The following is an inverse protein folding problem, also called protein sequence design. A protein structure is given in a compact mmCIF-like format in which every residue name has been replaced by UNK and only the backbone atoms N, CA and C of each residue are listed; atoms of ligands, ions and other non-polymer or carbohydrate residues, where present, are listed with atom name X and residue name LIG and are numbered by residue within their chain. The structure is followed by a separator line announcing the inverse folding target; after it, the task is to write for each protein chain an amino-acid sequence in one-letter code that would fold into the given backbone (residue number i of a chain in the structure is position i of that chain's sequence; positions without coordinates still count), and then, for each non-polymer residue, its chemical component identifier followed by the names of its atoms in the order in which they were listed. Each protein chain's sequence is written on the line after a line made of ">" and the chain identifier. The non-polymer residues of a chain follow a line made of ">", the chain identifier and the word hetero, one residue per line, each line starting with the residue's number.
data_IF_374616422345
#
_entry.id   IF_374616422345
#
_cell.length_a   1.000
_cell.length_b   1.000
_cell.length_c   1.000
_cell.angle_alpha   90.00
_cell.angle_beta   90.00
_cell.angle_gamma   90.00
#
_symmetry.space_group_name_H-M   'P 1'
#
loop_
_entity.id
_entity.type
_entity.pdbx_description
1 polymer ?
#
# COMPACT_ATOMS: atom_id res chain seq x y z
N UNK A 1 -7.20 70.81 -38.08
CA UNK A 1 -5.70 71.50 -38.50
C UNK A 1 -5.37 70.20 -37.37
N UNK A 2 -4.27 69.18 -38.11
CA UNK A 2 -3.28 68.64 -37.89
C UNK A 2 -3.17 67.38 -36.34
N UNK A 3 -3.25 66.56 -36.78
CA UNK A 3 -2.64 64.97 -36.56
C UNK A 3 -1.55 65.64 -34.97
N UNK A 4 -1.21 64.75 -33.86
CA UNK A 4 0.33 64.07 -34.42
C UNK A 4 0.03 62.92 -32.91
N UNK A 5 0.41 61.59 -33.47
CA UNK A 5 0.87 60.71 -32.51
C UNK A 5 0.57 59.90 -31.54
N UNK A 6 0.30 58.82 -31.25
CA UNK A 6 0.49 57.57 -30.80
C UNK A 6 1.93 57.58 -30.25
N UNK A 7 2.26 57.54 -28.79
CA UNK A 7 3.69 56.87 -28.11
C UNK A 7 3.43 55.56 -27.20
N UNK A 8 3.47 54.42 -27.86
CA UNK A 8 3.93 53.18 -27.60
C UNK A 8 4.50 53.19 -26.22
N UNK A 9 4.23 52.92 -24.73
CA UNK A 9 4.65 52.99 -23.85
C UNK A 9 4.83 51.15 -23.47
N UNK A 10 6.00 51.02 -23.91
CA UNK A 10 6.65 49.74 -23.81
C UNK A 10 6.40 48.49 -22.83
N UNK A 11 5.87 47.59 -23.08
CA UNK A 11 5.69 46.18 -22.40
C UNK A 11 7.07 46.14 -21.83
N UNK A 12 6.96 45.78 -21.10
CA UNK A 12 8.47 45.44 -19.66
C UNK A 12 8.02 43.41 -20.36
N UNK A 13 8.63 43.28 -21.27
CA UNK A 13 9.04 41.86 -21.56
C UNK A 13 10.10 41.19 -20.82
N UNK A 14 9.59 40.60 -19.58
CA UNK A 14 10.20 39.94 -19.23
C UNK A 14 10.30 38.64 -19.64
N UNK A 15 11.56 37.95 -19.99
CA UNK A 15 11.54 37.09 -20.68
C UNK A 15 11.12 35.65 -20.34
N UNK A 16 10.35 35.58 -21.25
CA UNK A 16 9.98 33.75 -20.37
C UNK A 16 10.45 32.74 -21.15
N UNK A 17 12.08 32.88 -20.93
CA UNK A 17 12.23 31.82 -21.34
C UNK A 17 13.75 30.95 -20.27
N UNK A 18 13.31 31.21 -18.93
CA UNK A 18 14.72 30.30 -17.98
C UNK A 18 13.89 29.42 -16.89
N UNK A 19 12.71 28.93 -16.86
CA UNK A 19 11.80 27.90 -16.23
C UNK A 19 11.97 26.32 -16.28
N UNK A 20 11.64 26.15 -17.26
CA UNK A 20 11.54 24.95 -18.41
C UNK A 20 13.22 24.46 -18.78
N UNK A 21 13.87 25.20 -18.66
CA UNK A 21 15.79 24.80 -18.82
C UNK A 21 16.01 24.26 -17.56
N UNK A 22 15.94 24.70 -16.34
CA UNK A 22 15.99 23.99 -14.97
C UNK A 22 15.47 23.15 -14.86
N UNK A 23 14.27 22.92 -14.93
CA UNK A 23 13.33 21.58 -14.69
C UNK A 23 14.09 20.52 -15.18
N UNK A 24 14.81 20.40 -16.14
CA UNK A 24 14.93 19.64 -17.01
C UNK A 24 16.33 19.05 -17.15
N UNK A 25 17.30 19.93 -16.12
CA UNK A 25 18.61 19.96 -15.50
C UNK A 25 18.63 19.14 -14.34
N UNK A 26 17.72 19.32 -13.50
CA UNK A 26 17.77 18.66 -12.47
C UNK A 26 17.24 16.99 -12.21
N UNK A 27 16.77 16.63 -13.56
CA UNK A 27 16.44 15.06 -13.53
C UNK A 27 17.59 14.25 -14.03
N UNK A 28 18.64 14.65 -14.65
CA UNK A 28 19.56 14.28 -15.27
C UNK A 28 20.78 13.72 -14.30
N UNK A 29 20.63 13.38 -13.09
CA UNK A 29 21.70 12.53 -12.15
C UNK A 29 21.45 11.80 -11.05
N UNK A 30 20.22 11.16 -11.10
CA UNK A 30 19.34 10.26 -10.64
C UNK A 30 20.66 8.66 -10.56
N UNK A 31 21.90 8.42 -10.32
CA UNK A 31 22.42 7.45 -10.69
C UNK A 31 21.64 6.05 -9.88
N UNK A 32 20.52 5.45 -10.65
CA UNK A 32 20.27 4.30 -10.56
C UNK A 32 21.18 3.36 -9.47
N UNK A 33 20.85 2.84 -8.67
CA UNK A 33 21.42 2.10 -7.83
C UNK A 33 21.52 0.71 -8.32
N UNK A 34 22.33 -0.28 -8.46
CA UNK A 34 22.26 -1.62 -9.22
C UNK A 34 22.02 -2.59 -7.99
N UNK A 35 21.02 -3.09 -7.98
CA UNK A 35 20.28 -3.95 -6.75
C UNK A 35 21.72 -5.15 -6.75
N UNK A 36 22.19 -5.26 -5.27
CA UNK A 36 23.18 -6.11 -5.01
C UNK A 36 22.85 -8.03 -5.08
N UNK A 37 23.93 -8.56 -5.47
CA UNK A 37 23.52 -9.59 -5.80
C UNK A 37 22.75 -10.31 -5.29
N UNK A 38 22.67 -10.64 -3.80
CA UNK A 38 22.24 -11.44 -2.82
C UNK A 38 20.90 -11.14 -2.68
N UNK A 39 20.62 -10.08 -3.15
CA UNK A 39 18.91 -9.82 -3.67
C UNK A 39 18.29 -10.23 -4.59
N UNK A 40 19.04 -10.95 -5.57
CA UNK A 40 18.73 -11.54 -6.75
C UNK A 40 17.71 -12.77 -6.97
N UNK A 41 16.43 -12.79 -6.70
CA UNK A 41 15.57 -13.65 -6.72
C UNK A 41 15.96 -14.58 -7.99
N UNK A 42 16.06 -15.83 -8.40
CA UNK A 42 16.03 -16.85 -9.19
C UNK A 42 14.63 -17.06 -9.86
N UNK A 43 14.21 -16.80 -11.12
CA UNK A 43 12.67 -16.80 -11.54
C UNK A 43 12.40 -18.47 -11.84
N UNK A 44 11.62 -19.26 -11.36
CA UNK A 44 11.56 -20.86 -12.27
C UNK A 44 10.99 -20.99 -13.38
N UNK A 45 11.72 -22.20 -14.29
CA UNK A 45 12.15 -22.05 -15.59
C UNK A 45 10.25 -22.50 -15.77
N UNK A 46 9.40 -23.02 -15.32
CA UNK A 46 7.95 -23.43 -15.04
C UNK A 46 7.07 -22.81 -14.39
N UNK A 47 6.37 -21.80 -15.59
CA UNK A 47 5.72 -20.57 -15.01
C UNK A 47 3.87 -20.86 -15.21
N UNK A 48 3.50 -22.23 -15.65
CA UNK A 48 2.61 -22.26 -16.05
C UNK A 48 1.07 -21.89 -15.33
N UNK A 49 1.74 -22.75 -13.63
CA UNK A 49 0.47 -22.24 -12.60
C UNK A 49 0.48 -20.90 -12.13
N UNK A 50 1.20 -20.04 -12.87
CA UNK A 50 1.65 -18.77 -12.10
C UNK A 50 0.69 -17.96 -13.59
N UNK A 51 0.97 -18.14 -14.81
CA UNK A 51 -0.35 -17.70 -15.96
C UNK A 51 -1.69 -17.89 -15.34
N UNK A 52 -2.09 -19.65 -14.81
CA UNK A 52 -3.44 -19.93 -14.31
C UNK A 52 -4.00 -18.71 -13.35
N UNK A 53 -3.04 -18.35 -12.13
CA UNK A 53 -3.92 -17.82 -11.87
C UNK A 53 -3.65 -16.05 -11.79
N UNK A 54 -2.58 -15.79 -12.81
CA UNK A 54 -3.08 -14.49 -13.15
C UNK A 54 -4.70 -14.25 -14.36
N UNK A 55 -4.46 -15.07 -14.85
CA UNK A 55 -5.87 -15.42 -15.71
C UNK A 55 -7.24 -15.48 -15.02
N UNK A 56 -7.28 -16.24 -14.07
CA UNK A 56 -8.09 -16.70 -12.82
C UNK A 56 -8.44 -15.32 -12.41
N UNK A 57 -7.57 -14.46 -12.14
CA UNK A 57 -7.76 -12.90 -10.96
C UNK A 57 -8.11 -12.16 -12.35
N UNK A 58 -7.67 -12.04 -13.56
CA UNK A 58 -8.37 -11.03 -14.71
C UNK A 58 -9.55 -11.46 -14.99
N UNK A 59 -9.81 -12.82 -14.96
CA UNK A 59 -11.50 -13.27 -15.85
C UNK A 59 -12.45 -13.02 -14.38
N UNK A 60 -11.95 -12.97 -12.77
CA UNK A 60 -12.77 -12.30 -12.27
C UNK A 60 -12.46 -10.59 -11.76
N UNK A 61 -12.21 -10.08 -12.49
CA UNK A 61 -11.77 -8.58 -12.48
C UNK A 61 -10.66 -8.56 -10.93
N UNK A 62 -10.27 -8.93 -10.52
CA UNK A 62 -9.59 -9.13 -9.03
C UNK A 62 -7.86 -8.70 -9.13
N UNK A 63 -7.59 -7.83 -8.28
CA UNK A 63 -6.13 -7.46 -8.03
C UNK A 63 -5.85 -8.24 -7.53
N UNK A 64 -4.43 -8.63 -7.14
CA UNK A 64 -3.30 -9.07 -6.30
C UNK A 64 -2.29 -7.78 -6.15
N UNK A 65 -1.78 -7.52 -4.88
CA UNK A 65 -0.52 -7.02 -5.39
C UNK A 65 0.94 -7.47 -5.68
N UNK A 66 0.51 -9.06 -5.87
CA UNK A 66 2.03 -9.93 -5.99
C UNK A 66 2.22 -9.43 -7.61
N UNK A 67 0.95 -9.02 -8.42
CA UNK A 67 1.08 -8.95 -9.93
C UNK A 67 1.63 -7.08 -9.78
N UNK A 68 0.42 -6.29 -9.28
CA UNK A 68 0.65 -4.66 -8.98
C UNK A 68 1.91 -3.87 -8.71
N UNK A 69 2.48 -4.55 -7.92
CA UNK A 69 3.89 -4.60 -7.17
C UNK A 69 5.38 -5.54 -7.62
N UNK A 70 4.87 -6.40 -8.96
CA UNK A 70 6.52 -6.86 -9.22
C UNK A 70 6.77 -8.12 -8.36
N UNK A 71 6.07 -8.64 -7.52
CA UNK A 71 6.65 -9.35 -6.55
C UNK A 71 7.58 -10.67 -6.91
N UNK A 72 8.67 -10.62 -6.63
CA UNK A 72 10.02 -11.61 -6.12
C UNK A 72 9.00 -12.77 -5.98
N UNK A 73 8.93 -12.74 -4.93
CA UNK A 73 8.01 -13.98 -4.14
C UNK A 73 7.23 -14.81 -4.70
N UNK A 74 6.23 -14.28 -5.39
CA UNK A 74 5.03 -14.50 -6.10
C UNK A 74 4.29 -16.05 -6.48
N UNK A 75 5.77 -16.66 -6.66
CA UNK A 75 5.85 -17.99 -6.89
C UNK A 75 5.89 -19.17 -5.63
N UNK A 76 6.74 -18.68 -4.81
CA UNK A 76 6.99 -19.29 -3.42
C UNK A 76 5.79 -18.79 -2.80
N UNK A 77 5.12 -17.81 -2.17
CA UNK A 77 3.39 -17.55 -1.69
C UNK A 77 2.57 -18.60 -2.39
N UNK A 78 2.05 -19.02 -3.53
CA UNK A 78 1.66 -19.49 -4.51
C UNK A 78 1.41 -20.56 -3.97
N UNK A 79 2.49 -21.45 -4.28
CA UNK A 79 2.88 -22.88 -3.89
C UNK A 79 2.75 -23.17 -2.40
N UNK A 80 2.61 -22.04 -1.62
CA UNK A 80 2.57 -22.31 -0.13
C UNK A 80 1.46 -22.36 0.30
N UNK A 81 0.23 -21.73 -0.90
CA UNK A 81 -1.38 -22.12 -0.36
C UNK A 81 -1.44 -20.74 -0.12
N UNK A 82 -0.76 -19.59 -0.06
CA UNK A 82 -0.77 -18.16 0.24
C UNK A 82 -1.00 -16.83 -1.15
N UNK A 83 -1.92 -15.91 -0.95
CA UNK A 83 -2.04 -15.25 -1.63
C UNK A 83 -2.68 -13.68 -1.02
N UNK A 84 -1.59 -12.45 -1.63
CA UNK A 84 -2.03 -11.16 -1.48
C UNK A 84 -3.65 -10.64 -2.24
N UNK A 85 -4.70 -10.26 -1.78
CA UNK A 85 -5.77 -9.97 -2.49
C UNK A 85 -5.17 -8.23 -2.47
N UNK A 86 -5.29 -7.49 -3.71
CA UNK A 86 -5.47 -6.02 -3.35
C UNK A 86 -7.18 -5.54 -3.81
N UNK A 87 -7.85 -5.45 -3.03
CA UNK A 87 -9.59 -4.94 -2.28
C UNK A 87 -9.78 -3.61 -2.88
N UNK A 88 -10.67 -2.81 -3.12
CA UNK A 88 -11.15 -1.46 -3.60
C UNK A 88 -10.38 -1.06 -4.60
N UNK A 89 -10.16 -2.20 -5.61
CA UNK A 89 -9.19 -1.56 -7.24
C UNK A 89 -7.81 -1.27 -6.94
N UNK A 90 -7.36 -0.79 -7.62
CA UNK A 90 -5.57 -0.02 -8.02
C UNK A 90 -5.47 1.12 -8.42
N UNK A 91 -6.51 1.98 -8.00
CA UNK A 91 -6.25 3.46 -8.08
C UNK A 91 -6.14 3.70 -6.63
N UNK A 92 -5.02 4.56 -5.92
CA UNK A 92 -4.51 5.17 -4.84
C UNK A 92 -4.90 6.56 -4.92
N UNK A 93 -5.40 7.39 -3.49
CA UNK A 93 -5.65 8.51 -3.56
C UNK A 93 -4.82 9.18 -3.05
N UNK A 94 -3.70 8.43 -2.57
CA UNK A 94 -2.69 8.53 -2.05
C UNK A 94 -1.15 8.72 -2.95
N UNK A 95 -0.09 9.25 -2.83
CA UNK A 95 1.16 9.66 -3.29
C UNK A 95 2.22 8.93 -2.95
N UNK A 96 2.64 7.85 -2.23
CA UNK A 96 3.49 7.20 -1.37
C UNK A 96 4.63 7.41 -2.62
N UNK A 97 5.96 7.67 -2.59
CA UNK A 97 6.60 7.57 -3.61
C UNK A 97 7.27 6.21 -3.85
N UNK A 98 7.42 5.95 -3.03
CA UNK A 98 7.80 4.04 -2.99
C UNK A 98 6.81 3.44 -3.60
N UNK A 99 5.47 3.44 -3.47
CA UNK A 99 4.34 3.15 -3.98
C UNK A 99 4.20 2.55 -5.56
N UNK A 100 4.10 1.73 -6.06
CA UNK A 100 4.31 1.15 -7.52
C UNK A 100 2.90 1.32 -7.89
N UNK A 101 1.76 0.81 -7.48
CA UNK A 101 0.01 1.11 -7.24
C UNK A 101 -0.18 2.83 -8.21
N UNK A 102 -1.10 2.91 -9.13
CA UNK A 102 -1.36 3.89 -9.86
C UNK A 102 -2.06 4.63 -8.95
N UNK A 103 -1.64 5.95 -8.86
CA UNK A 103 -2.19 7.19 -8.48
C UNK A 103 -3.60 8.09 -8.97
N UNK A 104 -4.63 8.38 -8.52
CA UNK A 104 -5.51 9.40 -9.17
C UNK A 104 -6.85 9.44 -8.33
N UNK A 105 -8.04 9.49 -9.60
CA UNK A 105 -9.31 9.03 -8.77
C UNK A 105 -10.04 7.64 -8.78
N UNK A 106 -10.23 6.96 -7.74
CA UNK A 106 -10.44 5.43 -7.75
C UNK A 106 -11.83 5.40 -8.47
N UNK A 107 -12.20 4.34 -8.86
CA UNK A 107 -13.49 3.73 -9.34
C UNK A 107 -14.50 3.54 -7.79
N UNK A 108 -15.78 3.29 -8.60
CA UNK A 108 -16.82 2.67 -7.87
C UNK A 108 -16.27 1.52 -7.20
N UNK A 109 -16.27 0.99 -5.97
CA UNK A 109 -16.02 -0.08 -5.99
C UNK A 109 -16.88 -1.23 -5.76
N UNK A 110 -16.05 -2.41 -6.28
CA UNK A 110 -17.29 -3.48 -7.01
C UNK A 110 -18.09 -4.13 -5.86
N UNK A 111 -19.56 -3.87 -5.57
CA UNK A 111 -20.04 -5.19 -4.61
C UNK A 111 -20.03 -6.41 -4.29
N UNK A 112 -19.88 -6.74 -6.03
CA UNK A 112 -19.16 -8.30 -5.81
C UNK A 112 -18.09 -8.80 -5.56
N UNK A 113 -17.11 -8.08 -5.82
CA UNK A 113 -15.76 -8.25 -4.86
C UNK A 113 -15.50 -8.82 -3.88
N UNK A 114 -16.10 -9.15 -2.32
CA UNK A 114 -16.38 -10.11 -1.77
C UNK A 114 -16.54 -11.59 -1.88
N UNK A 115 -17.92 -11.79 -3.04
CA UNK A 115 -18.35 -12.98 -3.18
C UNK A 115 -16.94 -13.41 -4.63
N UNK A 116 -16.80 -12.64 -5.24
CA UNK A 116 -15.63 -12.73 -6.58
C UNK A 116 -14.38 -13.45 -5.72
N UNK A 117 -14.04 -12.77 -4.60
CA UNK A 117 -12.94 -13.20 -4.48
C UNK A 117 -13.12 -14.59 -3.29
N UNK A 118 -14.21 -14.56 -2.77
CA UNK A 118 -14.16 -16.04 -2.13
C UNK A 118 -14.38 -17.43 -2.88
N UNK A 119 -14.71 -17.15 -4.23
CA UNK A 119 -14.73 -18.24 -5.36
C UNK A 119 -13.82 -18.26 -5.45
N UNK A 120 -12.93 -17.62 -5.86
CA UNK A 120 -11.49 -17.07 -6.11
C UNK A 120 -10.36 -18.39 -5.16
N UNK A 121 -10.47 -17.73 -3.86
CA UNK A 121 -10.44 -18.29 -2.84
C UNK A 121 -10.24 -19.65 -2.72
N UNK A 122 -11.23 -20.18 -2.91
CA UNK A 122 -12.03 -21.63 -3.09
C UNK A 122 -11.24 -22.14 -3.81
N UNK A 123 -11.28 -21.65 -5.05
CA UNK A 123 -10.58 -22.43 -6.08
C UNK A 123 -9.58 -22.61 -6.43
N UNK A 124 -8.56 -21.96 -5.74
CA UNK A 124 -7.12 -21.93 -5.60
C UNK A 124 -6.84 -22.58 -4.33
N UNK A 125 -7.81 -22.89 -3.93
CA UNK A 125 -7.41 -23.74 -2.40
C UNK A 125 -6.82 -23.52 -1.20
N UNK A 126 -6.73 -22.01 -1.31
CA UNK A 126 -5.86 -21.33 -0.33
C UNK A 126 -5.61 -21.80 1.02
N UNK A 127 -5.01 -21.38 2.05
CA UNK A 127 -4.90 -21.47 3.13
C UNK A 127 -4.56 -20.62 4.14
N UNK A 128 -3.69 -19.22 3.35
CA UNK A 128 -3.44 -18.17 4.31
C UNK A 128 -3.90 -17.14 2.72
N UNK A 129 -4.83 -16.17 3.72
CA UNK A 129 -5.25 -15.29 2.55
C UNK A 129 -4.57 -13.68 3.54
N UNK A 130 -4.08 -12.44 2.81
CA UNK A 130 -3.96 -11.52 2.75
C UNK A 130 -5.01 -10.70 2.17
N UNK A 131 -5.76 -9.78 2.44
CA UNK A 131 -6.45 -8.83 2.11
C UNK A 131 -5.94 -7.52 2.42
N UNK A 132 -5.47 -6.74 1.35
CA UNK A 132 -4.76 -5.13 1.63
C UNK A 132 -5.63 -4.53 0.53
N UNK A 133 -5.67 -3.50 0.43
CA UNK A 133 -6.34 -2.13 -0.34
C UNK A 133 -5.22 -0.69 -0.45
N UNK A 134 -5.91 -0.56 -1.85
CA UNK A 134 -5.55 1.27 -1.82
C UNK A 134 -6.34 2.33 -0.90
N UNK A 135 -5.50 3.28 -0.45
CA UNK A 135 -5.82 3.96 -0.04
C UNK A 135 -7.22 4.63 -0.32
N UNK A 136 -8.56 4.59 -0.14
CA UNK A 136 -9.99 5.40 -0.32
C UNK A 136 -10.53 6.55 0.30
N UNK A 137 -9.26 7.63 0.66
CA UNK A 137 -10.11 8.83 1.33
C UNK A 137 -11.23 9.35 0.95
N UNK A 138 -12.07 8.78 -0.08
CA UNK A 138 -12.77 9.13 -1.01
C UNK A 138 -14.36 8.40 -0.01
N UNK A 139 -13.95 7.53 0.43
CA UNK A 139 -14.88 6.58 1.36
C UNK A 139 -14.96 7.09 2.57
N UNK A 140 -16.72 7.27 3.21
CA UNK A 140 -16.64 8.06 4.44
C UNK A 140 -16.41 6.77 5.61
N UNK A 141 -15.83 5.45 5.30
CA UNK A 141 -15.12 4.56 6.43
C UNK A 141 -13.71 4.48 6.14
N UNK A 142 -13.72 4.91 4.72
CA UNK A 142 -12.11 4.58 4.10
C UNK A 142 -12.43 2.91 3.40
N UNK A 143 -13.48 3.10 3.29
CA UNK A 143 -13.29 0.99 2.82
C UNK A 143 -13.36 -0.14 3.97
N UNK A 144 -12.76 0.25 5.13
CA UNK A 144 -13.19 -0.31 6.38
C UNK A 144 -14.30 -0.99 6.18
N UNK A 145 -15.52 -1.10 6.01
CA UNK A 145 -16.86 -2.07 5.74
C UNK A 145 -16.45 -3.14 4.49
N UNK A 146 -15.69 -2.45 3.18
CA UNK A 146 -15.39 -3.40 2.56
C UNK A 146 -14.56 -4.57 2.88
N UNK A 147 -13.28 -4.42 3.81
CA UNK A 147 -12.84 -5.18 4.15
C UNK A 147 -13.31 -6.34 5.19
N UNK A 148 -14.65 -5.56 6.00
CA UNK A 148 -15.38 -6.37 6.69
C UNK A 148 -16.27 -7.61 5.52
N UNK A 149 -16.76 -6.68 5.13
CA UNK A 149 -17.65 -7.74 4.28
C UNK A 149 -16.27 -9.14 3.54
N UNK A 150 -15.20 -9.00 3.09
CA UNK A 150 -14.37 -9.97 2.04
C UNK A 150 -14.12 -10.95 3.34
N UNK A 151 -13.55 -10.24 4.79
CA UNK A 151 -13.48 -11.43 5.45
C UNK A 151 -14.76 -12.20 6.29
N UNK A 152 -15.75 -11.81 5.86
CA UNK A 152 -17.30 -12.39 6.38
C UNK A 152 -17.46 -13.45 5.35
N UNK A 153 -16.92 -13.10 4.11
CA UNK A 153 -17.80 -14.00 3.13
C UNK A 153 -16.17 -15.27 2.70
N UNK A 154 -15.24 -14.92 3.24
CA UNK A 154 -13.88 -15.95 2.95
C UNK A 154 -13.69 -16.66 4.14
N UNK A 155 -14.46 -16.19 5.51
CA UNK A 155 -14.81 -16.83 7.02
C UNK A 155 -15.19 -18.36 7.00
N UNK A 156 -16.02 -18.10 5.81
CA UNK A 156 -17.18 -19.66 5.53
C UNK A 156 -16.10 -20.73 4.41
N UNK A 157 -14.89 -20.24 4.26
CA UNK A 157 -14.22 -21.45 3.95
C UNK A 157 -13.47 -22.35 5.14
N UNK A 158 -13.36 -23.47 5.47
CA UNK A 158 -13.07 -24.15 6.52
C UNK A 158 -11.16 -24.13 6.06
N UNK A 159 -11.11 -24.22 7.69
CA UNK A 159 -9.63 -24.26 7.78
C UNK A 159 -8.85 -22.61 6.68
N UNK A 160 -9.05 -21.73 6.70
CA UNK A 160 -8.31 -20.60 6.03
C UNK A 160 -7.93 -19.91 7.43
N UNK A 161 -6.93 -19.03 7.24
CA UNK A 161 -6.20 -17.93 7.97
C UNK A 161 -6.45 -16.66 7.02
N UNK A 162 -6.92 -15.76 7.67
CA UNK A 162 -7.04 -14.69 7.31
C UNK A 162 -5.67 -13.10 7.78
N UNK A 163 -5.34 -12.77 6.84
CA UNK A 163 -3.83 -11.56 7.50
C UNK A 163 -5.13 -10.27 6.39
N UNK A 164 -4.97 -8.90 7.35
CA UNK A 164 -5.91 -8.05 6.23
C UNK A 164 -4.54 -6.99 6.38
N UNK A 165 -3.73 -6.85 5.71
CA UNK A 165 -2.81 -4.95 5.60
C UNK A 165 -3.34 -3.81 5.32
N UNK A 166 -3.91 -3.02 6.12
CA UNK A 166 -5.13 -2.02 5.99
C UNK A 166 -4.04 -0.51 6.08
N UNK A 167 -4.93 0.27 5.69
CA UNK A 167 -4.55 1.60 5.38
C UNK A 167 -4.62 2.58 6.72
N UNK A 168 -4.26 3.54 6.58
CA UNK A 168 -4.13 4.34 8.25
C UNK A 168 -5.67 4.93 8.86
N UNK A 169 -6.30 5.10 7.84
CA UNK A 169 -7.93 5.26 7.99
C UNK A 169 -7.50 6.80 8.54
N UNK A 170 -6.95 7.29 7.80
CA UNK A 170 -6.90 8.74 8.43
C UNK A 170 -7.94 9.69 8.39
N UNK A 171 -8.34 10.29 9.73
CA UNK A 171 -9.97 10.58 10.45
C UNK A 171 -10.63 9.98 10.48
N UNK A 172 -11.04 8.55 10.03
CA UNK A 172 -11.89 7.36 10.03
C UNK A 172 -12.15 6.49 11.27
N UNK A 173 -10.21 6.29 11.76
CA UNK A 173 -9.82 5.34 12.55
C UNK A 173 -11.27 4.93 13.34
N UNK A 174 -11.42 5.54 13.92
CA UNK A 174 -12.56 5.29 15.01
C UNK A 174 -14.10 4.46 14.50
N UNK A 175 -14.38 5.12 12.92
CA UNK A 175 -15.14 4.28 12.35
C UNK A 175 -14.73 2.90 12.01
N UNK A 176 -13.40 2.82 11.41
CA UNK A 176 -12.98 1.80 10.99
C UNK A 176 -12.86 0.60 12.19
N UNK A 177 -11.97 0.72 13.18
CA UNK A 177 -11.91 0.31 14.67
C UNK A 177 -13.33 -0.60 14.74
N UNK A 178 -14.23 -0.09 15.12
CA UNK A 178 -15.55 -0.15 15.32
C UNK A 178 -15.89 -1.40 14.36
N UNK A 179 -15.93 -1.33 12.89
CA UNK A 179 -15.93 -2.07 12.15
C UNK A 179 -15.11 -3.62 12.18
N UNK A 180 -14.07 -3.41 12.59
CA UNK A 180 -13.17 -4.46 12.68
C UNK A 180 -13.03 -5.31 13.71
N UNK A 181 -14.19 -4.73 14.86
CA UNK A 181 -13.85 -5.53 16.00
C UNK A 181 -15.14 -6.14 16.16
N UNK A 182 -16.16 -5.92 14.83
CA UNK A 182 -16.94 -6.81 14.98
C UNK A 182 -17.11 -8.44 13.94
N UNK A 183 -15.94 -8.13 13.05
CA UNK A 183 -15.54 -9.32 12.63
C UNK A 183 -14.12 -9.35 11.76
N UNK A 184 -13.41 -9.43 13.32
CA UNK A 184 -11.93 -8.93 13.25
C UNK A 184 -11.03 -10.18 12.39
N UNK A 185 -9.90 -9.67 11.90
CA UNK A 185 -8.99 -11.28 10.95
C UNK A 185 -8.21 -11.80 11.89
N UNK A 186 -7.31 -12.84 11.48
CA UNK A 186 -6.66 -13.68 12.35
C UNK A 186 -5.59 -13.00 12.82
N UNK A 187 -5.03 -12.00 11.41
CA UNK A 187 -4.06 -11.04 11.95
C UNK A 187 -4.02 -9.96 11.60
N UNK A 188 -3.93 -8.42 12.29
CA UNK A 188 -4.44 -7.40 11.67
C UNK A 188 -2.75 -6.62 11.20
N UNK A 189 -2.20 -5.76 10.46
CA UNK A 189 -1.32 -5.75 9.75
C UNK A 189 -1.95 -4.34 9.39
N UNK A 190 -1.18 -3.19 9.76
CA UNK A 190 -0.62 -1.94 9.39
C UNK A 190 0.69 -1.30 9.36
N UNK A 191 1.46 -1.58 8.15
CA UNK A 191 2.82 -0.69 7.84
C UNK A 191 2.95 0.28 8.55
N UNK A 192 3.90 0.65 9.29
CA UNK A 192 4.84 2.08 9.89
C UNK A 192 5.56 2.13 8.57
N UNK A 193 5.94 1.30 7.58
CA UNK A 193 6.80 1.74 6.07
C UNK A 193 8.45 2.52 6.47
N UNK A 194 8.52 3.12 7.69
CA UNK A 194 9.63 3.84 8.35
C UNK A 194 9.98 4.64 9.20
N UNK A 195 11.06 5.31 9.17
CA UNK A 195 10.97 6.49 10.40
C UNK A 195 10.49 7.75 10.69
N UNK A 196 9.92 8.31 11.76
CA UNK A 196 9.29 9.39 11.52
C UNK A 196 9.87 10.53 11.19
N UNK A 197 10.91 10.49 10.80
CA UNK A 197 11.64 11.40 10.32
C UNK A 197 11.04 11.59 8.62
N UNK A 198 11.13 10.57 8.49
CA UNK A 198 10.94 10.39 6.61
C UNK A 198 9.97 10.53 6.34
N UNK A 199 8.78 10.08 7.37
CA UNK A 199 7.32 10.01 7.22
C UNK A 199 6.95 10.86 6.18
N UNK A 200 7.27 12.53 6.11
CA UNK A 200 6.22 13.73 5.90
C UNK A 200 6.91 13.25 4.02
N UNK A 201 8.33 12.77 3.43
CA UNK A 201 8.78 12.60 2.22
C UNK A 201 8.39 11.36 1.91
N UNK A 202 7.65 10.08 2.50
CA UNK A 202 7.90 8.90 1.89
C UNK A 202 6.39 8.45 2.00
N UNK A 203 5.38 8.93 3.24
CA UNK A 203 3.93 8.42 3.37
C UNK A 203 3.20 10.06 3.21
N UNK A 204 3.32 10.60 2.15
CA UNK A 204 2.26 12.47 2.33
C UNK A 204 1.16 11.79 2.47
N UNK A 205 0.18 12.33 3.44
CA UNK A 205 -0.57 12.44 3.87
C UNK A 205 -0.81 11.09 4.88
N UNK A 206 -0.01 10.57 5.74
CA UNK A 206 0.00 9.50 6.97
C UNK A 206 0.89 10.24 8.15
N UNK A 207 0.70 9.74 9.29
CA UNK A 207 1.19 10.63 10.34
C UNK A 207 2.19 9.36 11.43
N UNK A 208 2.95 9.08 11.82
CA UNK A 208 3.66 8.20 12.69
C UNK A 208 2.78 7.75 13.88
N UNK A 209 2.52 8.69 14.43
CA UNK A 209 1.93 8.53 16.08
C UNK A 209 0.94 7.86 15.45
N UNK A 210 0.25 8.32 14.77
CA UNK A 210 -1.42 7.66 13.92
C UNK A 210 -1.30 6.84 13.83
N UNK A 211 -0.52 5.98 13.26
CA UNK A 211 -0.19 4.42 12.65
C UNK A 211 -0.10 3.78 13.98
N UNK A 212 0.74 4.10 14.90
CA UNK A 212 0.92 3.86 16.23
C UNK A 212 -0.11 3.68 17.02
N UNK A 213 -0.90 4.72 17.27
CA UNK A 213 -1.79 4.65 17.59
C UNK A 213 -3.04 4.08 17.68
N UNK A 214 -3.59 4.00 16.24
CA UNK A 214 -4.27 2.72 15.71
C UNK A 214 -4.12 1.31 15.92
N UNK A 215 -3.00 1.26 15.77
CA UNK A 215 -2.25 -0.56 16.13
C UNK A 215 -2.69 -0.84 17.63
N UNK A 216 -2.22 0.32 18.25
CA UNK A 216 -2.58 0.21 19.64
C UNK A 216 -3.82 0.20 20.13
N UNK A 217 -4.90 0.69 19.68
CA UNK A 217 -6.38 1.08 19.63
C UNK A 217 -6.56 -0.26 19.10
N UNK A 218 -6.35 -0.89 18.36
CA UNK A 218 -6.60 -1.82 17.88
C UNK A 218 -6.51 -2.92 18.97
N UNK A 219 -5.28 -2.89 19.46
CA UNK A 219 -4.81 -4.22 19.78
C UNK A 219 -5.52 -4.31 21.82
N UNK A 220 -6.17 -3.02 21.83
CA UNK A 220 -7.11 -2.52 23.09
C UNK A 220 -8.58 -3.58 22.98
N UNK A 221 -8.96 -3.03 21.92
CA UNK A 221 -10.39 -3.84 21.15
C UNK A 221 -10.42 -4.82 20.96
N UNK A 222 -9.67 -5.42 20.71
CA UNK A 222 -9.05 -6.84 20.04
C UNK A 222 -7.75 -8.06 20.78
N UNK A 223 -7.90 -7.99 22.25
CA UNK A 223 -6.83 -8.67 22.78
C UNK A 223 -6.40 -9.57 22.22
N UNK A 224 -7.07 -10.83 22.12
CA UNK A 224 -6.53 -12.00 21.40
C UNK A 224 -5.98 -11.73 19.92
N UNK A 225 -6.31 -10.72 19.15
CA UNK A 225 -6.02 -11.05 17.96
C UNK A 225 -4.36 -10.26 17.55
N UNK A 226 -3.38 -11.16 16.87
CA UNK A 226 -2.24 -10.74 16.54
C UNK A 226 -1.85 -9.40 15.81
N UNK A 227 -1.57 -8.30 16.44
CA UNK A 227 -1.04 -7.26 15.20
C UNK A 227 0.18 -7.41 14.80
N UNK A 228 0.62 -6.69 13.24
CA UNK A 228 1.67 -6.93 12.82
C UNK A 228 2.17 -5.96 11.94
N UNK A 229 3.60 -5.51 12.00
CA UNK A 229 3.44 -4.44 10.97
C UNK A 229 5.18 -4.87 10.51
N UNK A 230 5.18 -3.78 9.31
CA UNK A 230 6.33 -3.85 8.46
C UNK A 230 7.05 -2.77 8.54
N UNK A 231 8.72 -2.66 8.46
CA UNK A 231 9.28 -1.69 7.73
C UNK A 231 10.21 -1.37 6.75
N UNK A 232 10.15 -0.59 6.09
CA UNK A 232 11.04 -1.07 4.50
C UNK A 232 12.58 0.21 5.19
N UNK A 233 13.69 -1.08 4.74
CA UNK A 233 15.02 -0.15 4.77
C UNK A 233 15.54 0.14 3.77
N UNK A 234 16.26 0.90 3.58
CA UNK A 234 16.90 1.37 2.37
C UNK A 234 16.68 3.26 1.81
N UNK A 235 15.80 3.70 2.75
CA UNK A 235 15.34 5.35 2.10
C UNK A 235 16.10 6.25 2.90
N UNK A 236 17.19 6.32 3.78
CA UNK A 236 18.31 6.88 4.23
C UNK A 236 17.88 7.27 6.02
N UNK A 237 16.92 6.29 6.53
CA UNK A 237 16.98 6.31 7.93
C UNK A 237 18.08 5.37 8.35
N UNK A 238 18.66 6.08 9.59
CA UNK A 238 19.76 5.62 10.55
C UNK A 238 19.22 4.30 11.14
N UNK A 239 20.89 3.79 11.62
CA UNK A 239 19.98 2.52 12.60
C UNK A 239 19.45 2.51 13.81
N UNK A 240 19.81 3.40 14.22
CA UNK A 240 19.33 3.91 15.71
C UNK A 240 18.05 4.54 15.63
N UNK A 241 17.82 5.12 14.63
CA UNK A 241 16.00 5.23 14.11
C UNK A 241 15.01 4.11 14.28
N UNK A 242 16.13 3.29 12.97
CA UNK A 242 15.08 2.27 12.97
C UNK A 242 14.74 1.16 14.72
N UNK A 243 15.76 1.66 15.57
CA UNK A 243 15.88 0.25 16.58
C UNK A 243 14.92 1.26 17.77
N UNK A 244 14.62 2.74 17.46
CA UNK A 244 13.65 3.52 18.38
C UNK A 244 12.36 2.91 17.33
N UNK A 245 12.07 3.23 16.25
CA UNK A 245 10.64 2.36 15.69
C UNK A 245 10.28 0.62 16.61
N UNK A 246 11.32 0.14 16.30
CA UNK A 246 11.19 -1.18 16.98
C UNK A 246 10.67 -1.31 18.70
N UNK A 247 11.09 -0.38 19.30
CA UNK A 247 10.78 -0.20 20.61
C UNK A 247 9.60 0.24 20.89
N UNK A 248 9.33 1.62 19.61
CA UNK A 248 7.81 1.37 20.06
C UNK A 248 6.85 0.69 19.59
N UNK A 249 6.83 -0.36 18.31
CA UNK A 249 6.20 -1.54 18.16
C UNK A 249 6.30 -2.51 19.12
N UNK A 250 6.73 -2.44 19.95
CA UNK A 250 7.21 -3.96 20.91
C UNK A 250 6.37 -2.89 22.51
N UNK A 251 6.65 -1.97 22.70
CA UNK A 251 5.99 -0.81 23.47
C UNK A 251 3.91 -0.85 23.72
N UNK A 252 3.45 -1.25 21.80
CA UNK A 252 2.36 -1.04 21.52
C UNK A 252 1.74 -2.70 21.64
N UNK A 253 2.59 -4.07 21.92
CA UNK A 253 1.97 -5.36 22.01
C UNK A 253 1.80 -6.10 20.05
N UNK A 254 2.67 -4.94 19.68
CA UNK A 254 3.29 -5.53 17.81
C UNK A 254 3.67 -7.24 18.33
N UNK A 255 2.76 -8.03 18.08
CA UNK A 255 3.39 -9.29 18.12
C UNK A 255 4.02 -10.11 17.25
N UNK A 256 3.86 -9.44 15.85
CA UNK A 256 4.92 -9.79 14.79
C UNK A 256 5.48 -8.34 14.06
N UNK A 257 6.90 -8.17 14.14
CA UNK A 257 7.42 -7.14 13.69
C UNK A 257 8.53 -7.66 11.99
N UNK A 258 7.71 -7.46 11.52
CA UNK A 258 8.98 -7.61 9.90
C UNK A 258 9.83 -6.83 8.93
N UNK A 259 10.80 -6.76 9.18
CA UNK A 259 11.49 -5.63 8.40
C UNK A 259 11.45 -6.19 6.96
N UNK A 260 11.46 -5.83 6.18
CA UNK A 260 11.89 -5.43 4.83
C UNK A 260 13.06 -4.88 4.50
N UNK A 261 13.89 -5.23 3.54
CA UNK A 261 14.97 -4.04 2.92
C UNK A 261 13.94 -3.93 1.73
N UNK A 262 13.98 -2.80 1.84
CA UNK A 262 13.31 -2.06 -0.26
C UNK A 262 14.65 -1.41 -0.93
N UNK A 263 15.25 -1.65 -1.99
CA UNK A 263 16.30 -0.99 -2.29
C UNK A 263 14.94 -0.23 -2.94
N UNK A 264 14.94 0.82 -2.97
CA UNK A 264 14.29 1.93 -4.03
C UNK A 264 15.26 2.13 -5.31
N UNK A 265 14.68 1.05 -6.34
CA UNK A 265 15.26 1.57 -7.71
C UNK A 265 14.62 2.60 -8.29
#
# INVERSE_FOLDING_TARGET
>A
MKNNKINKKKSLNIPTNDITSNINKIEKNIKILKKPDWLRVRFPVITTNINNIKSILRKNKLYSVCEEAQCPNLFECFNRGTATFMILGFICTRKCPFCAVKKGRPIVPDYYEPQKLYNVVMKLKLKYVVLTSVTRDDLHDGGAQHFYNCIRFIRNIKNIKIEILVPDFRNKTKIALNIFQSCPPDVFNHNIENVPRLYPSIRPGSNYHHSLNFLYTFKKYCPNIPTKSGLMLGLGERHDEVLSVLKDLKKIWCFYSYIRTIYAT
#
